data_IF_977953973477
#
_entry.id   IF_977953973477
#
_cell.length_a   1.000
_cell.length_b   1.000
_cell.length_c   1.000
_cell.angle_alpha   90.00
_cell.angle_beta   90.00
_cell.angle_gamma   90.00
#
_symmetry.space_group_name_H-M   'P 1'
#
loop_
_entity.id
_entity.type
_entity.pdbx_description
1 polymer ?
#
# COMPACT_ATOMS: atom_id res chain seq x y z
N UNK A 1 14.70 -11.19 -10.06
CA UNK A 1 12.95 -10.91 -10.59
C UNK A 1 13.00 -9.19 -11.31
N UNK A 2 12.58 -9.29 -12.23
CA UNK A 2 12.31 -7.64 -12.77
C UNK A 2 11.10 -7.32 -12.14
N UNK A 3 10.36 -6.42 -11.89
CA UNK A 3 9.00 -5.74 -11.52
C UNK A 3 8.02 -6.11 -12.58
N UNK A 4 8.23 -6.12 -14.15
CA UNK A 4 7.56 -6.41 -15.25
C UNK A 4 6.72 -7.88 -14.78
N UNK A 5 7.46 -8.40 -14.42
CA UNK A 5 7.30 -9.81 -13.87
C UNK A 5 5.93 -10.21 -13.04
N UNK A 6 6.48 -9.21 -11.89
CA UNK A 6 5.10 -9.19 -11.15
C UNK A 6 4.45 -8.30 -11.65
N UNK A 7 4.13 -7.48 -11.96
CA UNK A 7 3.63 -6.13 -12.06
C UNK A 7 4.03 -5.57 -13.72
N UNK A 8 2.96 -6.30 -14.43
CA UNK A 8 3.34 -6.13 -15.69
C UNK A 8 2.45 -4.35 -16.03
N UNK A 9 3.49 -3.53 -17.62
CA UNK A 9 3.85 -2.36 -17.10
C UNK A 9 2.26 -1.60 -17.49
N UNK A 10 1.75 -2.30 -18.59
CA UNK A 10 0.51 -1.96 -19.27
C UNK A 10 -0.82 -2.00 -18.34
N UNK A 11 -0.14 -2.87 -17.35
CA UNK A 11 -1.65 -3.54 -16.42
C UNK A 11 -1.33 -2.15 -15.19
N UNK A 12 0.03 -2.29 -15.04
CA UNK A 12 -0.02 -1.14 -13.80
C UNK A 12 0.17 0.30 -15.11
N UNK A 13 0.11 1.15 -16.05
CA UNK A 13 -0.01 2.25 -15.92
C UNK A 13 -1.57 2.21 -15.80
N UNK A 14 -2.15 1.21 -16.44
CA UNK A 14 -3.82 1.36 -16.58
C UNK A 14 -4.32 1.53 -15.27
N UNK A 15 -4.23 0.85 -13.90
CA UNK A 15 -4.54 0.95 -13.22
C UNK A 15 -3.91 2.05 -12.56
N UNK A 16 -2.40 2.66 -12.37
CA UNK A 16 -2.67 4.28 -11.91
C UNK A 16 -2.82 5.33 -12.40
N UNK A 17 -3.35 5.05 -13.95
CA UNK A 17 -4.51 6.36 -14.43
C UNK A 17 -5.65 6.39 -13.82
N UNK A 18 -6.28 4.76 -13.69
CA UNK A 18 -7.48 4.84 -12.72
C UNK A 18 -7.68 5.78 -11.76
N UNK A 19 -6.54 5.19 -10.88
CA UNK A 19 -6.49 5.92 -9.18
C UNK A 19 -6.07 7.22 -9.25
N UNK A 20 -5.15 8.00 -10.39
CA UNK A 20 -5.17 9.35 -10.36
C UNK A 20 -6.73 9.98 -10.73
N UNK A 21 -7.30 9.58 -12.14
CA UNK A 21 -8.44 9.94 -12.02
C UNK A 21 -9.49 9.74 -10.92
N UNK A 22 -9.44 9.04 -10.27
CA UNK A 22 -10.76 8.10 -8.95
C UNK A 22 -10.18 9.38 -8.12
N UNK A 23 -8.67 9.90 -8.02
CA UNK A 23 -7.97 10.33 -6.97
C UNK A 23 -8.76 12.33 -6.64
N UNK A 24 -8.81 12.39 -8.33
CA UNK A 24 -9.04 13.92 -8.49
C UNK A 24 -10.55 14.48 -8.12
N UNK A 25 -11.58 13.02 -8.23
CA UNK A 25 -13.09 13.39 -7.86
C UNK A 25 -12.94 13.58 -6.17
N UNK A 26 -12.23 13.32 -5.45
CA UNK A 26 -12.57 13.59 -3.86
C UNK A 26 -12.90 14.61 -3.71
N UNK A 27 -13.86 15.14 -2.96
CA UNK A 27 -14.15 15.91 -2.20
C UNK A 27 -13.17 16.57 -0.79
N UNK A 28 -12.19 17.45 -0.97
CA UNK A 28 -11.18 18.25 -0.49
C UNK A 28 -11.70 18.48 0.69
N UNK A 29 -12.71 19.55 0.35
CA UNK A 29 -13.64 20.09 2.01
C UNK A 29 -13.65 18.99 3.01
N UNK A 30 -14.11 17.76 2.47
CA UNK A 30 -14.19 16.99 3.69
C UNK A 30 -13.12 16.00 4.42
N UNK A 31 -11.74 16.69 4.05
CA UNK A 31 -10.28 16.23 4.04
C UNK A 31 -10.17 16.88 5.69
N UNK A 32 -9.41 16.47 6.55
CA UNK A 32 -9.26 15.95 7.89
C UNK A 32 -7.99 15.89 8.48
N UNK A 33 -7.45 17.09 9.14
CA UNK A 33 -6.09 16.88 10.17
C UNK A 33 -5.99 16.04 11.12
N UNK A 34 -5.08 15.22 11.04
CA UNK A 34 -5.10 13.72 11.95
C UNK A 34 -3.80 14.38 12.94
N UNK A 35 -3.54 13.38 13.71
CA UNK A 35 -2.80 13.23 14.56
C UNK A 35 -1.51 11.74 13.62
N UNK A 36 -0.59 11.43 14.07
CA UNK A 36 -0.06 10.82 13.28
C UNK A 36 -0.31 9.36 13.66
N UNK A 37 -0.66 8.20 12.24
CA UNK A 37 -1.66 6.89 12.84
C UNK A 37 -1.24 6.15 13.47
N UNK A 38 0.40 6.38 13.19
CA UNK A 38 1.00 5.11 14.14
C UNK A 38 1.27 5.62 15.09
N UNK A 39 1.70 6.35 16.08
CA UNK A 39 2.28 6.78 17.52
C UNK A 39 1.73 8.11 17.82
N UNK A 40 0.41 8.46 17.39
CA UNK A 40 -0.58 9.74 17.73
C UNK A 40 -0.16 10.82 17.80
N UNK A 41 1.44 11.01 17.44
CA UNK A 41 2.19 12.47 17.55
C UNK A 41 1.45 13.26 17.08
N UNK A 42 1.15 14.75 17.45
CA UNK A 42 0.81 16.16 16.51
C UNK A 42 2.20 16.49 16.13
N UNK A 43 3.19 16.03 16.54
CA UNK A 43 4.61 16.60 15.90
C UNK A 43 5.00 15.81 14.19
N UNK A 44 4.91 16.80 13.46
CA UNK A 44 5.34 16.42 12.06
C UNK A 44 5.67 17.62 11.17
N UNK A 45 5.90 17.20 10.19
CA UNK A 45 6.60 18.16 9.13
C UNK A 45 6.35 18.40 8.02
N UNK A 46 5.81 19.02 6.82
CA UNK A 46 5.82 19.02 5.67
C UNK A 46 7.08 18.08 5.02
N UNK A 47 6.76 16.98 4.23
CA UNK A 47 7.43 16.21 3.31
C UNK A 47 7.34 16.01 1.58
N UNK A 48 6.53 16.21 1.13
CA UNK A 48 6.21 15.73 0.14
C UNK A 48 4.72 15.84 -0.50
N UNK A 49 5.08 16.94 -1.59
CA UNK A 49 3.30 17.59 -2.45
C UNK A 49 3.13 16.31 -3.57
N UNK A 50 2.33 15.79 -3.62
CA UNK A 50 2.28 15.03 -4.70
C UNK A 50 0.77 14.80 -5.04
N UNK A 51 0.47 14.85 -6.65
CA UNK A 51 -0.98 14.66 -7.15
C UNK A 51 -2.24 15.49 -6.00
N UNK A 52 -1.70 16.77 -5.59
CA UNK A 52 -2.60 17.66 -5.26
C UNK A 52 -3.03 16.97 -3.62
N UNK A 53 -1.66 16.55 -3.50
CA UNK A 53 -1.78 15.45 -1.81
C UNK A 53 -0.63 16.04 -1.31
N UNK A 54 -1.06 17.13 -0.09
CA UNK A 54 -0.04 16.98 1.35
C UNK A 54 0.57 15.59 1.71
N UNK A 55 1.98 15.22 1.87
CA UNK A 55 1.96 14.07 2.73
C UNK A 55 3.09 14.82 3.65
N UNK A 56 3.10 14.16 4.96
CA UNK A 56 3.98 14.98 6.30
C UNK A 56 4.69 13.71 6.60
N UNK A 57 5.79 14.06 7.25
CA UNK A 57 7.03 13.47 8.08
C UNK A 57 6.66 12.97 9.57
N UNK A 58 6.29 12.24 10.36
CA UNK A 58 6.27 11.98 11.80
C UNK A 58 7.36 12.09 12.34
N UNK A 59 7.78 13.68 13.00
CA UNK A 59 9.18 13.48 13.72
C UNK A 59 9.42 12.49 15.07
N UNK A 60 8.65 11.66 15.31
CA UNK A 60 8.61 10.92 16.55
C UNK A 60 9.17 9.60 16.21
N UNK A 61 8.61 9.21 15.28
CA UNK A 61 8.23 7.18 14.67
C UNK A 61 8.69 7.57 12.93
N UNK A 62 8.50 8.55 12.09
CA UNK A 62 9.38 8.54 11.18
C UNK A 62 8.28 8.08 9.80
N UNK A 63 6.99 8.15 10.58
CA UNK A 63 5.97 7.72 9.40
C UNK A 63 5.15 8.60 8.30
N UNK A 64 5.38 8.40 7.33
CA UNK A 64 5.04 9.34 5.95
C UNK A 64 3.25 8.86 6.15
N UNK A 65 2.81 10.32 6.01
CA UNK A 65 1.25 9.96 5.87
C UNK A 65 0.35 11.14 5.60
N UNK A 66 -0.62 10.70 4.55
CA UNK A 66 -1.27 12.21 3.86
C UNK A 66 -1.90 13.05 5.31
N UNK A 67 -2.12 14.35 5.13
CA UNK A 67 -2.35 15.07 6.06
C UNK A 67 -3.16 16.83 5.30
N UNK A 68 -3.83 17.27 5.50
CA UNK A 68 -4.98 16.31 5.61
C UNK A 68 -5.16 15.33 4.64
N UNK A 69 -6.71 14.27 5.39
CA UNK A 69 -6.64 13.03 4.57
C UNK A 69 -7.58 12.89 4.24
N UNK A 70 -8.53 12.51 3.26
CA UNK A 70 -9.73 11.90 3.16
C UNK A 70 -9.99 11.40 5.02
N UNK A 71 -11.80 11.59 4.91
CA UNK A 71 -12.36 11.31 6.29
C UNK A 71 -12.65 9.57 5.69
N UNK A 72 -12.57 9.08 6.85
CA UNK A 72 -13.18 7.45 6.74
C UNK A 72 -14.47 7.22 6.05
N UNK A 73 -15.50 8.29 5.95
CA UNK A 73 -16.62 7.96 4.85
C UNK A 73 -16.21 8.13 3.37
N UNK A 74 -15.45 8.95 3.15
CA UNK A 74 -14.35 8.92 1.67
C UNK A 74 -13.57 7.87 1.40
N UNK A 75 -12.95 7.49 2.53
CA UNK A 75 -12.02 6.05 1.66
C UNK A 75 -13.03 4.97 2.02
N UNK A 76 -14.23 5.20 2.44
CA UNK A 76 -15.07 3.67 3.03
C UNK A 76 -15.85 3.48 1.19
N UNK A 77 -16.38 4.92 0.70
CA UNK A 77 -16.94 5.16 -0.44
C UNK A 77 -16.48 4.94 -1.86
N UNK A 78 -14.66 5.08 -1.25
CA UNK A 78 -13.80 5.27 -2.57
C UNK A 78 -13.82 3.96 -2.86
N UNK A 79 -13.24 2.63 -1.63
CA UNK A 79 -13.25 1.38 -1.98
C UNK A 79 -14.35 0.64 -2.33
N UNK A 80 -15.29 0.80 -2.14
CA UNK A 80 -16.83 0.66 -2.69
C UNK A 80 -16.86 0.91 -3.97
N UNK A 81 -17.08 1.96 -4.54
CA UNK A 81 -17.03 2.61 -5.82
C UNK A 81 -16.25 2.79 -6.86
N UNK A 82 -15.08 3.30 -6.25
CA UNK A 82 -13.93 3.72 -7.45
C UNK A 82 -13.95 2.68 -8.49
N UNK A 83 -13.27 3.30 -9.95
CA UNK A 83 -13.10 2.37 -10.55
C UNK A 83 -11.99 1.39 -10.62
N UNK A 84 -10.64 1.90 -10.27
CA UNK A 84 -9.62 1.90 -9.97
C UNK A 84 -10.21 0.76 -9.01
N UNK A 85 -10.37 1.34 -7.87
CA UNK A 85 -10.57 -0.17 -6.64
C UNK A 85 -11.40 -1.48 -7.32
N UNK A 86 -12.11 -1.41 -8.41
CA UNK A 86 -12.91 -1.98 -9.09
C UNK A 86 -11.94 -2.99 -9.34
N UNK A 87 -11.19 -2.41 -10.64
CA UNK A 87 -9.90 -2.99 -11.36
C UNK A 87 -8.90 -3.51 -10.98
N UNK A 88 -8.52 -2.98 -9.76
CA UNK A 88 -7.41 -3.39 -8.60
C UNK A 88 -8.34 -4.89 -8.26
N UNK A 89 -9.86 -5.14 -7.96
CA UNK A 89 -9.75 -6.35 -6.91
C UNK A 89 -9.99 -7.43 -8.31
N UNK A 90 -10.80 -7.17 -9.46
CA UNK A 90 -11.36 -7.50 -10.20
C UNK A 90 -10.13 -8.13 -11.74
N UNK A 91 -9.42 -7.35 -11.53
CA UNK A 91 -8.12 -7.37 -13.01
C UNK A 91 -7.28 -7.61 -12.53
N UNK A 92 -6.55 -6.71 -11.71
CA UNK A 92 -4.92 -6.26 -11.19
C UNK A 92 -4.60 -7.42 -10.53
N UNK A 93 -5.33 -7.56 -9.24
CA UNK A 93 -4.44 -8.56 -8.57
C UNK A 93 -4.88 -9.96 -8.87
N UNK A 94 -6.11 -10.40 -9.51
CA UNK A 94 -6.25 -11.81 -10.17
C UNK A 94 -5.12 -12.13 -11.29
N UNK A 95 -4.46 -11.32 -12.17
CA UNK A 95 -3.70 -11.26 -13.03
C UNK A 95 -2.64 -11.61 -12.39
N UNK A 96 -1.54 -10.99 -11.11
CA UNK A 96 -0.46 -10.94 -10.91
C UNK A 96 -0.12 -12.40 -10.10
N UNK A 97 -1.52 -12.53 -9.26
CA UNK A 97 -1.29 -13.57 -7.81
C UNK A 97 -0.28 -14.28 -8.08
N UNK A 98 -0.69 -15.36 -9.08
CA UNK A 98 0.28 -16.68 -9.32
C UNK A 98 1.91 -16.37 -9.91
N UNK A 99 1.96 -15.49 -10.61
CA UNK A 99 3.73 -14.57 -10.86
C UNK A 99 4.20 -14.44 -9.17
N UNK A 100 3.24 -13.50 -8.77
CA UNK A 100 3.64 -12.74 -7.26
C UNK A 100 4.19 -14.18 -6.42
N UNK A 101 3.57 -15.29 -5.99
CA UNK A 101 3.67 -16.18 -5.69
C UNK A 101 4.56 -17.01 -6.10
N UNK A 102 4.87 -17.29 -7.38
CA UNK A 102 6.03 -17.84 -7.66
C UNK A 102 7.52 -17.03 -7.62
N UNK A 103 7.02 -15.72 -7.76
CA UNK A 103 8.86 -14.83 -8.33
C UNK A 103 9.24 -13.97 -6.68
N UNK A 104 7.81 -13.98 -6.42
CA UNK A 104 8.01 -12.78 -4.92
C UNK A 104 8.37 -13.97 -3.94
N UNK A 105 6.89 -14.16 -3.61
CA UNK A 105 6.68 -15.13 -1.90
C UNK A 105 7.45 -16.55 -1.81
N UNK A 106 6.97 -17.19 -3.07
CA UNK A 106 8.17 -18.15 -2.54
C UNK A 106 10.09 -18.33 -2.02
N UNK A 107 10.38 -17.60 -3.22
CA UNK A 107 11.58 -17.09 -3.27
C UNK A 107 12.18 -16.49 -1.47
N UNK A 108 11.37 -15.99 -1.24
CA UNK A 108 11.76 -15.35 0.47
C UNK A 108 11.31 -16.29 1.51
N UNK A 109 9.89 -17.10 1.25
CA UNK A 109 9.84 -18.13 2.22
C UNK A 109 10.95 -19.38 2.55
N UNK A 110 11.29 -19.50 1.11
CA UNK A 110 12.74 -20.53 1.20
C UNK A 110 13.81 -19.99 1.33
N UNK A 111 14.15 -18.71 1.53
CA UNK A 111 15.00 -17.87 2.47
C UNK A 111 14.93 -17.64 4.09
N UNK A 112 13.71 -17.70 4.69
CA UNK A 112 13.05 -18.01 5.71
C UNK A 112 13.79 -19.11 6.34
N UNK A 113 12.93 -19.64 5.44
CA UNK A 113 13.14 -21.40 5.90
C UNK A 113 14.84 -22.11 6.21
N UNK A 114 15.48 -21.74 4.88
CA UNK A 114 16.91 -21.94 5.16
C UNK A 114 17.32 -21.35 5.97
N UNK A 115 17.47 -19.60 6.54
CA UNK A 115 17.45 -19.52 7.54
C UNK A 115 17.62 -20.18 9.28
N UNK A 116 15.85 -21.06 9.19
CA UNK A 116 15.45 -21.15 10.24
C UNK A 116 16.31 -22.52 10.27
N UNK A 117 16.68 -23.40 9.18
CA UNK A 117 17.42 -24.38 9.00
C UNK A 117 19.04 -24.66 9.61
N UNK A 118 19.51 -23.33 9.52
CA UNK A 118 20.99 -23.14 9.98
C UNK A 118 21.03 -22.50 10.68
N UNK A 119 20.02 -21.77 11.32
CA UNK A 119 19.85 -21.79 13.49
C UNK A 119 19.63 -22.85 14.22
N UNK A 120 18.89 -23.88 13.80
CA UNK A 120 17.91 -24.74 14.17
C UNK A 120 16.92 -24.17 15.07
N UNK A 121 16.13 -23.51 14.21
CA UNK A 121 14.86 -22.45 14.81
C UNK A 121 13.70 -23.55 14.43
N UNK A 122 12.54 -24.02 15.18
CA UNK A 122 11.74 -24.62 15.11
C UNK A 122 10.69 -23.55 16.00
N UNK A 123 10.39 -22.54 14.86
CA UNK A 123 9.10 -21.84 15.54
C UNK A 123 7.61 -22.88 15.52
N UNK A 124 7.18 -22.62 16.52
CA UNK A 124 5.15 -23.05 16.52
C UNK A 124 4.49 -22.36 15.87
N UNK A 125 4.51 -20.93 16.13
CA UNK A 125 4.23 -19.94 15.05
C UNK A 125 5.01 -19.09 14.32
N UNK A 126 4.46 -18.67 12.80
CA UNK A 126 5.36 -17.75 12.54
C UNK A 126 3.94 -16.68 11.76
N UNK A 127 4.20 -15.17 11.77
CA UNK A 127 3.79 -14.16 11.65
C UNK A 127 4.39 -13.57 10.64
N UNK A 128 3.65 -13.06 9.57
CA UNK A 128 4.18 -12.12 8.22
C UNK A 128 3.55 -11.05 8.19
N UNK A 129 3.54 -9.77 9.12
CA UNK A 129 3.09 -8.61 9.01
C UNK A 129 3.34 -7.72 7.53
N UNK A 130 1.97 -7.26 6.76
CA UNK A 130 2.39 -7.02 5.67
C UNK A 130 2.69 -7.70 4.09
N UNK A 131 2.59 -9.19 4.45
CA UNK A 131 2.33 -10.67 3.79
C UNK A 131 1.65 -10.28 2.11
N UNK A 132 1.02 -8.66 1.94
CA UNK A 132 0.33 -8.30 0.63
C UNK A 132 1.65 -8.20 -0.75
#
# INVERSE_FOLDING_TARGET
>A
MKENEIRPKDLLLKYLNLVESDSEKLDKTKFLEISCPACKSENYTKHIYKNEYNYVLCNKCGSLFCNPRPSEEILEEFYRTAESSQFWSDVFFPTVAESRREKLFRPKAERIFKYFKEKKFHPAKICDVGSG
#
